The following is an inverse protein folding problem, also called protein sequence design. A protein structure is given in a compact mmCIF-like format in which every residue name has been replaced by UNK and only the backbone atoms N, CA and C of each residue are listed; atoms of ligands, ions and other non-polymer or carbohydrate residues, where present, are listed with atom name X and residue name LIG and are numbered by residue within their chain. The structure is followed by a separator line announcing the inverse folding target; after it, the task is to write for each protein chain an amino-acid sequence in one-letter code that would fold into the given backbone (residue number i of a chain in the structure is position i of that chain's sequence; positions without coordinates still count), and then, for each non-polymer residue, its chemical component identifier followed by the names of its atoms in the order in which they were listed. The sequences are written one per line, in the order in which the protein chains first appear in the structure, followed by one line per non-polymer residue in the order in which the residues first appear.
data_IF_933417206076
#
_entry.id   IF_933417206076
#
_cell.length_a   1.000
_cell.length_b   1.000
_cell.length_c   1.000
_cell.angle_alpha   90.00
_cell.angle_beta   90.00
_cell.angle_gamma   90.00
#
_symmetry.space_group_name_H-M   'P 1'
#
loop_
_entity.id
_entity.type
_entity.pdbx_description
1 polymer ?
#
# COMPACT_ATOMS: atom_id res chain seq x y z
N UNK A 1 -10.69 20.80 12.03
CA UNK A 1 -9.63 19.46 11.71
C UNK A 1 -10.36 18.65 11.00
N UNK A 2 -9.10 17.88 11.15
CA UNK A 2 -9.31 17.14 9.72
C UNK A 2 -9.82 15.41 9.77
N UNK A 3 -10.18 15.06 9.25
CA UNK A 3 -11.21 13.71 9.41
C UNK A 3 -9.86 12.98 8.62
N UNK A 4 -10.09 11.62 9.96
CA UNK A 4 -8.96 11.05 10.16
C UNK A 4 -9.71 9.36 9.81
N UNK A 5 -10.64 9.56 9.44
CA UNK A 5 -11.35 8.38 8.56
C UNK A 5 -10.36 7.30 7.59
N UNK A 6 -10.41 6.36 7.43
CA UNK A 6 -9.49 5.96 6.04
C UNK A 6 -9.86 6.23 5.09
N UNK A 7 -9.69 6.14 3.73
CA UNK A 7 -10.01 5.92 2.51
C UNK A 7 -10.21 4.77 2.03
N UNK A 8 -10.43 3.56 2.68
CA UNK A 8 -10.19 2.11 2.43
C UNK A 8 -10.82 1.27 3.70
N UNK A 9 -10.83 0.02 3.46
CA UNK A 9 -11.25 -0.63 4.94
C UNK A 9 -10.45 -1.81 4.79
N UNK A 10 -9.80 -1.75 5.71
CA UNK A 10 -8.58 -2.66 6.37
C UNK A 10 -8.80 -3.76 7.15
N UNK A 11 -8.76 -4.52 7.73
CA UNK A 11 -9.20 -5.68 8.60
C UNK A 11 -8.54 -5.20 10.07
N UNK A 12 -6.99 -4.36 10.05
CA UNK A 12 -5.72 -4.14 10.90
C UNK A 12 -5.02 -3.34 10.59
N UNK A 13 -4.60 -2.25 11.02
CA UNK A 13 -3.98 -0.67 11.15
C UNK A 13 -3.01 -0.80 11.98
N UNK A 14 -1.73 -0.72 12.12
CA UNK A 14 -0.86 -0.42 13.19
C UNK A 14 0.39 0.55 12.37
N UNK A 15 0.41 2.10 13.42
CA UNK A 15 1.16 2.57 12.62
C UNK A 15 2.94 2.48 13.86
N UNK A 16 4.01 1.50 12.83
CA UNK A 16 5.18 1.44 14.00
C UNK A 16 6.04 2.51 13.68
N UNK A 17 6.06 3.69 12.73
CA UNK A 17 6.49 5.07 12.95
C UNK A 17 6.58 5.54 12.05
N UNK A 18 5.98 7.39 12.45
CA UNK A 18 5.61 8.43 11.13
C UNK A 18 6.60 9.35 11.66
N UNK A 19 7.61 9.98 11.19
CA UNK A 19 8.02 11.09 10.81
C UNK A 19 7.63 11.94 9.82
N UNK A 20 8.74 13.21 10.13
CA UNK A 20 8.35 13.83 8.82
C UNK A 20 9.74 13.33 7.80
N UNK A 21 8.94 12.21 6.43
CA UNK A 21 9.88 12.30 5.15
C UNK A 21 10.03 10.39 5.84
N UNK A 22 9.19 9.84 6.53
CA UNK A 22 9.37 8.58 6.90
C UNK A 22 8.28 7.89 7.81
N UNK A 23 7.34 6.69 7.08
CA UNK A 23 6.74 6.45 7.98
C UNK A 23 6.76 4.93 7.73
N UNK A 24 6.30 3.59 8.26
CA UNK A 24 6.07 2.28 8.89
C UNK A 24 4.88 2.38 8.97
N UNK A 25 3.85 1.58 8.28
CA UNK A 25 2.59 0.82 8.69
C UNK A 25 2.53 -0.61 8.26
N UNK A 26 1.62 -0.87 9.22
CA UNK A 26 1.72 -2.47 9.20
C UNK A 26 0.51 -2.91 8.45
N UNK A 27 -0.62 -3.29 7.75
CA UNK A 27 -1.88 -3.19 7.36
C UNK A 27 -2.12 -5.32 7.09
N UNK A 28 -3.22 -5.05 7.42
CA UNK A 28 -4.08 -6.61 7.29
C UNK A 28 -5.37 -6.41 6.30
N UNK A 29 -5.06 -7.05 5.26
CA UNK A 29 -6.85 -7.09 4.61
C UNK A 29 -6.97 -8.40 4.22
N UNK A 30 -8.09 -8.24 4.09
CA UNK A 30 -9.02 -9.51 3.82
C UNK A 30 -8.83 -9.64 2.38
N UNK A 31 -9.54 -11.36 1.93
CA UNK A 31 -9.29 -11.56 0.72
C UNK A 31 -10.51 -10.54 -0.45
N UNK A 32 -11.07 -9.69 -0.07
CA UNK A 32 -12.20 -8.69 -0.66
C UNK A 32 -11.32 -7.46 -0.32
N UNK A 33 -10.69 -7.15 0.38
CA UNK A 33 -10.09 -5.34 1.09
C UNK A 33 -9.11 -5.31 -0.42
N UNK A 34 -8.48 -4.17 -0.22
CA UNK A 34 -7.86 -3.67 -1.08
C UNK A 34 -7.49 -2.24 -0.87
N UNK A 35 -5.87 -1.77 -1.40
CA UNK A 35 -6.09 -0.51 -1.14
C UNK A 35 -5.89 0.03 -2.89
N UNK A 36 -6.92 0.90 -2.31
CA UNK A 36 -7.61 1.50 -4.23
C UNK A 36 -6.22 1.91 -4.75
N UNK A 37 -6.76 1.62 -6.20
CA UNK A 37 -5.47 2.88 -7.12
C UNK A 37 -5.64 4.03 -6.93
N UNK A 38 -4.05 4.48 -6.44
CA UNK A 38 -3.29 5.66 -5.90
C UNK A 38 -2.08 5.86 -6.30
N UNK A 39 -1.91 7.28 -6.19
CA UNK A 39 -0.08 7.44 -6.19
C UNK A 39 0.10 8.33 -4.84
N UNK A 40 1.22 8.49 -4.96
CA UNK A 40 1.98 9.10 -3.49
C UNK A 40 2.72 10.72 -4.60
N UNK A 41 2.81 11.41 -4.26
CA UNK A 41 3.44 12.14 -4.97
C UNK A 41 5.36 12.98 -4.68
N UNK A 42 5.26 12.51 -3.36
CA UNK A 42 7.13 12.79 -2.92
C UNK A 42 7.01 11.51 -2.60
N UNK A 43 6.54 10.14 -2.00
CA UNK A 43 7.34 9.39 -1.26
C UNK A 43 6.99 8.03 -2.30
N UNK A 44 8.08 6.80 -1.81
CA UNK A 44 7.59 6.05 -2.96
C UNK A 44 7.03 4.62 -1.53
N UNK A 45 6.50 4.11 -1.83
CA UNK A 45 5.74 2.79 -0.98
C UNK A 45 6.50 1.79 -1.60
N UNK A 46 7.39 1.51 0.03
CA UNK A 46 7.79 -0.42 -0.38
C UNK A 46 7.23 -1.20 0.40
N UNK A 47 6.43 -2.42 0.04
CA UNK A 47 5.44 -3.11 0.33
C UNK A 47 6.57 -4.32 0.93
N UNK A 48 6.20 -4.88 1.83
CA UNK A 48 7.23 -6.03 2.29
C UNK A 48 6.29 -6.88 3.30
N UNK A 49 5.46 -8.41 2.55
CA UNK A 49 5.03 -9.65 2.93
C UNK A 49 5.13 -10.12 3.93
N UNK A 50 4.45 -10.21 5.79
CA UNK A 50 5.06 -10.60 6.48
C UNK A 50 4.05 -12.03 5.97
N UNK A 51 2.55 -12.04 5.71
CA UNK A 51 1.56 -13.85 6.05
C UNK A 51 1.15 -13.21 4.98
N UNK A 52 0.66 -14.24 4.10
CA UNK A 52 -0.11 -14.45 2.99
C UNK A 52 0.50 -13.86 1.75
N UNK A 53 -0.49 -13.42 0.72
CA UNK A 53 0.04 -13.03 -0.08
C UNK A 53 -0.51 -11.98 -1.48
N UNK A 54 -0.15 -10.93 -1.67
CA UNK A 54 -0.55 -9.81 -2.48
C UNK A 54 -0.40 -10.02 -3.70
N UNK A 55 -1.35 -9.31 -4.41
CA UNK A 55 -0.90 -8.99 -5.91
C UNK A 55 -0.95 -7.42 -5.87
N UNK A 56 -0.26 -6.72 -6.80
CA UNK A 56 0.21 -5.60 -6.60
C UNK A 56 -0.55 -5.17 -7.98
N UNK A 57 -1.21 -4.67 -8.81
CA UNK A 57 -1.33 -4.00 -10.04
C UNK A 57 -0.78 -2.34 -10.13
N UNK A 58 -0.56 -2.42 -11.33
CA UNK A 58 0.43 -1.25 -11.67
C UNK A 58 -0.06 -0.24 -12.98
N UNK A 59 0.75 0.69 -13.04
CA UNK A 59 0.40 1.32 -14.69
C UNK A 59 1.31 2.42 -14.90
N UNK A 60 1.60 3.07 -15.95
CA UNK A 60 2.86 3.79 -16.31
C UNK A 60 3.99 2.99 -15.73
N UNK A 61 4.57 2.02 -16.01
CA UNK A 61 3.88 1.17 -17.65
C UNK A 61 3.27 0.27 -16.91
N UNK A 62 2.15 -0.75 -17.00
CA UNK A 62 1.15 -1.44 -16.82
C UNK A 62 1.62 -3.00 -16.29
N UNK A 63 1.57 -3.30 -14.94
CA UNK A 63 2.07 -4.49 -14.83
C UNK A 63 2.01 -5.03 -13.41
N UNK A 64 1.64 -6.16 -13.39
CA UNK A 64 1.44 -6.70 -12.26
C UNK A 64 2.29 -7.39 -11.17
N UNK A 65 2.23 -7.45 -9.83
CA UNK A 65 3.35 -7.81 -8.92
C UNK A 65 2.99 -9.07 -8.07
N UNK A 66 3.06 -10.27 -7.82
CA UNK A 66 2.87 -11.29 -6.76
C UNK A 66 3.69 -11.31 -5.91
N UNK A 67 3.36 -10.99 -4.65
CA UNK A 67 4.12 -11.03 -3.99
C UNK A 67 4.32 -12.19 -2.82
N UNK A 68 4.75 -13.34 -2.17
CA UNK A 68 4.39 -13.93 -1.36
C UNK A 68 5.23 -13.22 0.10
N UNK A 69 5.38 -14.28 1.35
CA UNK A 69 5.47 -14.07 2.83
C UNK A 69 7.05 -13.72 2.14
N UNK A 70 7.70 -12.65 2.87
CA UNK A 70 9.54 -12.57 2.43
C UNK A 70 9.65 -11.39 1.48
N UNK A 71 8.61 -11.60 0.74
CA UNK A 71 9.28 -10.68 -0.59
C UNK A 71 8.99 -9.39 -0.63
N UNK A 72 9.40 -8.32 -1.56
CA UNK A 72 9.11 -7.18 -1.28
C UNK A 72 9.26 -6.40 -2.66
N UNK A 73 8.39 -5.40 -2.98
CA UNK A 73 8.06 -4.73 -4.30
C UNK A 73 8.22 -3.31 -3.73
N UNK A 74 8.51 -2.32 -4.45
CA UNK A 74 8.68 -0.67 -4.19
C UNK A 74 8.03 -0.04 -5.34
N UNK A 75 6.73 0.55 -5.13
CA UNK A 75 6.29 1.32 -6.38
C UNK A 75 7.26 2.87 -6.10
N UNK A 76 7.33 3.80 -7.22
CA UNK A 76 8.08 4.59 -7.20
C UNK A 76 7.02 5.76 -7.10
N UNK A 77 7.62 7.35 -6.47
CA UNK A 77 6.81 8.16 -6.74
C UNK A 77 5.96 8.49 -8.32
N UNK A 78 4.67 9.16 -7.88
CA UNK A 78 3.51 8.89 -9.04
C UNK A 78 3.45 8.02 -9.39
N UNK A 79 3.86 6.77 -9.16
CA UNK A 79 3.48 5.30 -10.13
C UNK A 79 1.76 4.94 -9.74
N UNK A 80 0.75 5.05 -10.42
CA UNK A 80 0.32 4.44 -10.12
C UNK A 80 -0.06 2.83 -9.30
N UNK A 81 -1.22 2.71 -8.13
CA UNK A 81 -1.15 1.70 -7.71
C UNK A 81 -2.42 0.96 -7.15
N UNK A 82 -2.32 -0.24 -7.09
CA UNK A 82 -3.49 -0.93 -6.48
C UNK A 82 -3.40 -2.23 -5.67
N UNK A 83 -3.21 -2.54 -4.45
CA UNK A 83 -2.88 -3.44 -3.74
C UNK A 83 -4.01 -4.50 -3.03
N UNK A 84 -4.06 -5.56 -3.90
CA UNK A 84 -4.95 -6.46 -3.71
C UNK A 84 -4.17 -7.93 -2.78
N UNK A 85 -5.01 -8.26 -2.58
CA UNK A 85 -4.71 -10.20 -1.75
C UNK A 85 -5.07 -11.06 -2.64
N UNK A 86 -3.72 -11.46 -3.14
CA UNK A 86 -3.61 -12.53 -3.96
C UNK A 86 -4.24 -13.62 -3.42
N UNK A 87 -3.92 -14.01 -2.42
CA UNK A 87 -4.13 -15.38 -1.53
C UNK A 87 -5.91 -15.88 -0.98
N UNK A 88 -5.68 -16.30 -0.11
CA UNK A 88 -7.35 -17.22 -0.18
C UNK A 88 -7.13 -16.92 1.53
N UNK A 89 -6.37 -16.55 2.04
CA UNK A 89 -6.78 -15.57 3.90
C UNK A 89 -5.98 -14.11 3.57
N UNK A 90 -6.40 -13.68 4.80
CA UNK A 90 -5.96 -12.30 4.67
C UNK A 90 -4.35 -12.58 4.94
N UNK A 91 -3.97 -11.20 4.35
CA UNK A 91 -2.72 -10.70 3.76
C UNK A 91 -1.92 -9.62 4.74
N UNK A 92 -0.87 -9.83 5.65
CA UNK A 92 -0.24 -9.04 6.40
C UNK A 92 0.68 -8.12 5.72
N UNK A 93 0.90 -6.91 5.75
CA UNK A 93 2.21 -6.68 5.25
C UNK A 93 2.32 -5.14 6.09
N UNK A 94 4.01 -4.87 5.54
CA UNK A 94 4.52 -3.62 5.70
C UNK A 94 4.42 -2.55 4.58
N UNK A 95 4.01 -1.43 4.92
CA UNK A 95 3.99 -0.34 4.01
C UNK A 95 5.82 0.45 4.68
N UNK A 96 6.48 0.35 4.28
CA UNK A 96 7.82 1.51 4.47
C UNK A 96 7.66 3.00 3.33
N UNK A 97 7.50 3.85 3.95
CA UNK A 97 6.87 5.28 3.06
C UNK A 97 8.44 5.95 3.34
N UNK A 98 9.06 6.47 2.70
CA UNK A 98 10.10 7.15 2.70
C UNK A 98 10.99 8.39 1.98
N UNK A 99 11.11 9.63 2.22
CA UNK A 99 11.45 10.83 1.91
C UNK A 99 10.67 11.71 1.30
N UNK A 100 9.97 12.69 2.05
CA UNK A 100 9.37 13.85 1.05
C UNK A 100 8.24 13.65 1.72
N UNK A 101 7.11 15.10 1.87
CA UNK A 101 5.84 14.85 2.25
C UNK A 101 5.01 14.20 2.16
N UNK A 102 4.12 13.07 2.58
CA UNK A 102 2.74 12.40 2.56
C UNK A 102 1.98 13.07 2.05
N UNK A 103 1.66 12.21 1.07
CA UNK A 103 -0.08 12.45 0.42
C UNK A 103 -0.42 10.88 -0.35
N UNK A 104 -1.82 10.93 -0.51
CA UNK A 104 -2.29 9.56 -1.04
C UNK A 104 -3.59 10.94 -1.86
N UNK A 105 -3.21 10.40 -3.37
CA UNK A 105 -3.82 10.39 -4.17
C UNK A 105 -4.57 9.91 -5.08
N UNK A 106 -5.74 9.60 -4.90
CA UNK A 106 -6.66 8.58 -5.29
C UNK A 106 -7.21 8.52 -6.64
N UNK A 107 -7.43 7.53 -7.58
CA UNK A 107 -7.48 8.09 -8.93
C UNK A 107 -9.13 7.81 -9.37
N UNK A 108 -9.91 8.68 -8.94
CA UNK A 108 -11.09 8.77 -8.40
C UNK A 108 -11.81 7.96 -10.24
N UNK A 109 -11.51 7.84 -11.12
CA UNK A 109 -12.24 7.15 -12.33
C UNK A 109 -11.94 5.80 -12.95
N UNK A 110 -10.89 5.60 -12.48
CA UNK A 110 -10.55 3.54 -12.67
C UNK A 110 -11.42 2.71 -12.30
#
# INVERSE_FOLDING_TARGET
MKNDAPLYEVERRAEHAARPGFRITELQISRTQKVPWHYHSNVQDTFYVLEGELRIFLQDPKEEVPLKAGESFTARVRRPHLVTNGGESSATFLVLQGIGPYDFVPLVNK
#
